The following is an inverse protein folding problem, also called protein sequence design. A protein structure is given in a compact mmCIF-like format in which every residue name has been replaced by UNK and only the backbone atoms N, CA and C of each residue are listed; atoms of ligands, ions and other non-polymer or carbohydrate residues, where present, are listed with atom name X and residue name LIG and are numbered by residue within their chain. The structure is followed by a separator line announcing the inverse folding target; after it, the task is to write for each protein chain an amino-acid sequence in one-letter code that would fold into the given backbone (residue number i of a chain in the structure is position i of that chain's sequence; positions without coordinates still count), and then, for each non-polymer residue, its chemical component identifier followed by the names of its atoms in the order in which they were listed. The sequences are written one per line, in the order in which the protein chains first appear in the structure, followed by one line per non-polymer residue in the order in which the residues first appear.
data_IF_479010745359
#
_entry.id   IF_479010745359
#
_cell.length_a   1.000
_cell.length_b   1.000
_cell.length_c   1.000
_cell.angle_alpha   90.00
_cell.angle_beta   90.00
_cell.angle_gamma   90.00
#
_symmetry.space_group_name_H-M   'P 1'
#
loop_
_entity.id
_entity.type
_entity.pdbx_description
1 polymer ?
#
# COMPACT_ATOMS: atom_id res chain seq x y z
N UNK A 1 -58.32 6.86 -35.18
CA UNK A 1 -57.02 7.46 -36.22
C UNK A 1 -55.77 8.25 -35.23
N UNK A 2 -55.01 7.17 -35.16
CA UNK A 2 -53.41 7.58 -34.83
C UNK A 2 -52.91 8.21 -35.68
N UNK A 3 -52.28 9.56 -35.12
CA UNK A 3 -51.05 10.58 -35.37
C UNK A 3 -49.89 10.34 -34.30
N UNK A 4 -49.04 9.85 -34.04
CA UNK A 4 -47.70 10.31 -33.55
C UNK A 4 -47.36 11.70 -32.52
N UNK A 5 -47.02 11.28 -31.49
CA UNK A 5 -46.40 12.43 -30.33
C UNK A 5 -44.58 11.83 -31.07
N UNK A 6 -44.17 11.74 -32.15
CA UNK A 6 -42.98 11.24 -32.50
C UNK A 6 -41.96 12.62 -32.35
N UNK A 7 -42.20 13.77 -32.55
CA UNK A 7 -41.69 15.04 -32.88
C UNK A 7 -40.82 15.61 -31.31
N UNK A 8 -41.13 15.00 -30.12
CA UNK A 8 -40.31 15.45 -29.23
C UNK A 8 -39.47 14.73 -29.04
N UNK A 9 -39.66 13.58 -28.89
CA UNK A 9 -38.48 12.46 -29.11
C UNK A 9 -37.57 12.39 -29.33
N UNK A 10 -37.25 12.78 -30.78
CA UNK A 10 -36.15 12.97 -31.80
C UNK A 10 -35.76 14.12 -31.51
N UNK A 11 -35.86 15.28 -30.77
CA UNK A 11 -34.92 16.25 -30.65
C UNK A 11 -33.90 16.32 -29.33
N UNK A 12 -34.78 15.57 -28.11
CA UNK A 12 -33.83 15.28 -27.01
C UNK A 12 -32.52 14.68 -27.29
N UNK A 13 -32.82 13.09 -28.30
CA UNK A 13 -32.32 12.39 -28.90
C UNK A 13 -30.81 13.54 -29.23
N UNK A 14 -30.78 14.18 -30.05
CA UNK A 14 -29.55 14.66 -30.82
C UNK A 14 -29.06 16.07 -30.36
N UNK A 15 -29.44 16.46 -29.11
CA UNK A 15 -28.48 17.08 -27.84
C UNK A 15 -27.43 16.32 -26.93
N UNK A 16 -26.80 15.04 -27.36
CA UNK A 16 -26.95 14.12 -26.02
C UNK A 16 -24.70 13.82 -27.05
N UNK A 17 -24.64 14.70 -27.63
CA UNK A 17 -23.51 14.56 -28.62
C UNK A 17 -22.89 15.57 -29.39
N UNK A 18 -23.57 16.95 -28.88
CA UNK A 18 -23.21 17.79 -29.86
C UNK A 18 -21.79 18.35 -28.94
N UNK A 19 -20.24 18.20 -29.26
CA UNK A 19 -19.55 19.39 -29.05
C UNK A 19 -19.84 20.65 -29.14
N UNK A 20 -19.52 21.44 -28.47
CA UNK A 20 -19.62 23.05 -28.94
C UNK A 20 -18.57 23.66 -29.64
N UNK A 21 -17.85 22.92 -30.43
CA UNK A 21 -16.91 23.26 -31.13
C UNK A 21 -17.17 23.20 -32.95
N UNK A 22 -18.22 22.54 -33.22
CA UNK A 22 -18.78 21.94 -34.48
C UNK A 22 -20.30 22.40 -34.49
N UNK A 23 -20.34 23.89 -35.15
CA UNK A 23 -21.53 24.26 -35.78
C UNK A 23 -21.07 24.46 -37.96
N UNK A 24 -22.17 23.45 -38.37
CA UNK A 24 -22.03 23.22 -39.89
C UNK A 24 -20.69 22.90 -40.22
N UNK A 25 -19.99 21.71 -39.75
CA UNK A 25 -18.96 21.03 -39.81
C UNK A 25 -17.80 21.58 -39.88
N UNK A 26 -17.44 23.14 -39.96
CA UNK A 26 -16.96 24.02 -39.56
C UNK A 26 -15.92 23.67 -38.31
N UNK A 27 -14.91 23.44 -37.71
CA UNK A 27 -14.61 23.32 -36.22
C UNK A 27 -14.16 25.05 -36.22
N UNK A 28 -14.65 25.44 -35.03
CA UNK A 28 -15.09 26.94 -34.60
C UNK A 28 -13.51 27.02 -33.83
N UNK A 29 -12.88 25.66 -33.52
CA UNK A 29 -11.51 26.41 -32.66
C UNK A 29 -10.24 26.26 -33.38
N UNK A 30 -9.41 27.02 -33.33
CA UNK A 30 -7.97 27.12 -33.83
C UNK A 30 -7.03 25.27 -33.38
N UNK A 31 -6.69 24.85 -34.54
CA UNK A 31 -5.75 23.35 -34.55
C UNK A 31 -4.77 23.68 -34.66
N UNK A 32 -3.36 23.74 -34.13
CA UNK A 32 -2.26 23.57 -34.64
C UNK A 32 -1.69 22.15 -35.19
N UNK A 33 -0.48 21.83 -35.74
CA UNK A 33 0.09 21.09 -35.87
C UNK A 33 0.38 20.04 -35.27
N UNK A 34 0.63 20.79 -33.57
CA UNK A 34 1.21 20.10 -32.36
C UNK A 34 -0.34 19.69 -31.52
N UNK A 35 -1.51 19.80 -32.27
CA UNK A 35 -2.73 19.69 -31.21
C UNK A 35 -2.88 17.78 -30.79
N UNK A 36 -3.34 18.07 -29.44
CA UNK A 36 -3.55 16.41 -29.38
C UNK A 36 -4.27 15.76 -30.76
N UNK A 37 -4.93 16.26 -30.67
CA UNK A 37 -5.69 15.13 -32.07
C UNK A 37 -4.57 14.90 -33.14
N UNK A 38 -3.90 15.83 -33.55
CA UNK A 38 -2.64 15.37 -34.76
C UNK A 38 -1.73 14.11 -34.49
N UNK A 39 -1.08 14.55 -32.51
CA UNK A 39 -0.04 14.17 -32.44
C UNK A 39 -0.51 12.45 -31.85
N UNK A 40 -1.67 12.48 -31.51
CA UNK A 40 -2.24 11.26 -30.92
C UNK A 40 -4.32 10.94 -31.45
N UNK A 41 -3.89 10.49 -32.60
CA UNK A 41 -5.14 10.54 -33.71
C UNK A 41 -5.79 9.17 -33.41
N UNK A 42 -5.05 7.83 -32.70
CA UNK A 42 -5.57 7.01 -32.37
C UNK A 42 -6.65 7.05 -30.91
N UNK A 43 -6.21 8.24 -30.11
CA UNK A 43 -6.61 8.38 -28.63
C UNK A 43 -7.92 9.13 -28.67
N UNK A 44 -8.97 8.50 -28.01
CA UNK A 44 -10.33 9.53 -27.97
C UNK A 44 -10.22 10.58 -26.89
N UNK A 45 -10.04 11.76 -27.47
CA UNK A 45 -9.94 13.11 -26.62
C UNK A 45 -11.13 13.36 -25.68
N UNK A 46 -11.91 12.18 -25.11
CA UNK A 46 -13.07 12.39 -24.42
C UNK A 46 -11.70 12.40 -22.78
N UNK A 47 -11.73 13.51 -22.73
CA UNK A 47 -11.13 14.09 -21.31
C UNK A 47 -12.33 13.72 -20.00
N UNK A 48 -12.75 12.65 -20.39
CA UNK A 48 -14.02 11.73 -19.19
C UNK A 48 -13.09 11.19 -18.69
N UNK A 49 -12.32 11.31 -17.19
CA UNK A 49 -12.13 10.84 -15.83
C UNK A 49 -12.67 9.11 -16.28
N UNK A 50 -11.85 8.04 -16.61
CA UNK A 50 -12.80 6.98 -16.30
C UNK A 50 -13.18 6.75 -15.11
N UNK A 51 -14.31 5.95 -14.87
CA UNK A 51 -15.11 5.73 -13.90
C UNK A 51 -13.68 4.74 -13.35
N UNK A 52 -13.10 4.48 -11.93
CA UNK A 52 -12.48 3.52 -11.44
C UNK A 52 -13.54 2.52 -11.47
N UNK A 53 -12.98 1.37 -12.26
CA UNK A 53 -14.28 -0.20 -11.52
C UNK A 53 -12.93 -1.01 -11.46
N UNK A 54 -13.40 -0.88 -9.88
CA UNK A 54 -12.84 -1.99 -9.02
C UNK A 54 -12.51 -3.45 -9.77
N UNK A 55 -11.67 -3.91 -10.12
CA UNK A 55 -11.45 -5.82 -10.42
C UNK A 55 -12.23 -5.98 -9.84
N UNK A 56 -12.99 -7.03 -10.01
CA UNK A 56 -14.51 -7.75 -9.49
C UNK A 56 -13.66 -9.17 -8.62
N UNK A 57 -12.30 -9.29 -8.87
CA UNK A 57 -11.74 -10.16 -7.81
C UNK A 57 -10.91 -9.57 -6.97
N UNK A 58 -10.50 -8.65 -6.55
CA UNK A 58 -9.53 -8.18 -5.69
C UNK A 58 -10.81 -8.17 -4.42
N UNK A 59 -10.62 -7.98 -3.22
CA UNK A 59 -11.09 -7.82 -1.96
C UNK A 59 -10.90 -6.48 -1.55
N UNK A 60 -9.52 -5.79 -1.77
CA UNK A 60 -9.48 -4.46 -1.79
C UNK A 60 -8.96 -3.63 -2.81
N UNK A 61 -10.21 -2.32 -2.70
CA UNK A 61 -9.72 -1.31 -3.95
C UNK A 61 -9.01 -0.71 -3.82
N UNK A 62 -7.79 -0.67 -2.32
CA UNK A 62 -7.26 0.64 -2.14
C UNK A 62 -7.64 1.85 -1.56
N UNK A 63 -8.98 1.98 -1.61
CA UNK A 63 -9.53 2.83 -1.08
C UNK A 63 -9.56 2.94 0.59
N UNK A 64 -9.16 4.11 1.33
CA UNK A 64 -8.65 4.06 2.54
C UNK A 64 -9.50 5.08 3.11
N UNK A 65 -10.36 5.47 3.70
CA UNK A 65 -11.32 6.58 4.20
C UNK A 65 -10.28 7.19 5.29
N UNK A 66 -9.57 8.37 5.10
CA UNK A 66 -9.07 9.13 6.39
C UNK A 66 -9.88 9.66 7.35
N UNK A 67 -11.21 9.90 7.08
CA UNK A 67 -11.88 10.06 8.53
C UNK A 67 -12.07 9.08 9.53
N UNK A 68 -11.52 7.94 9.21
CA UNK A 68 -12.01 6.70 10.28
C UNK A 68 -10.49 6.63 11.02
N UNK A 69 -9.85 7.59 10.56
CA UNK A 69 -7.93 6.87 10.46
C UNK A 69 -7.29 7.96 12.29
N UNK A 70 -7.27 7.84 12.86
CA UNK A 70 -6.38 8.88 13.88
C UNK A 70 -5.21 9.07 13.48
N UNK A 71 -5.13 9.95 13.12
CA UNK A 71 -3.42 10.80 12.59
C UNK A 71 -3.11 11.91 13.68
N UNK A 72 -1.92 11.51 13.94
CA UNK A 72 -0.84 12.11 15.28
C UNK A 72 0.25 12.47 14.52
N UNK A 73 0.65 13.61 14.75
CA UNK A 73 2.21 14.32 14.36
C UNK A 73 2.40 14.63 16.23
N UNK A 74 4.04 14.19 15.56
CA UNK A 74 5.29 14.26 16.56
C UNK A 74 6.42 14.48 16.06
N UNK A 75 7.47 14.74 17.22
CA UNK A 75 8.59 15.13 17.15
C UNK A 75 9.16 14.21 16.65
N UNK A 76 10.29 14.07 15.44
CA UNK A 76 10.99 12.72 15.55
C UNK A 76 12.24 12.14 16.81
N UNK A 77 12.18 11.28 16.63
CA UNK A 77 13.65 10.57 17.79
C UNK A 77 14.56 10.82 17.39
N UNK A 78 15.32 11.67 16.20
CA UNK A 78 16.39 11.29 15.61
C UNK A 78 17.39 12.18 16.32
N UNK A 79 18.91 11.89 16.04
CA UNK A 79 19.70 12.35 16.67
C UNK A 79 19.93 14.06 16.80
N UNK A 80 20.19 14.57 18.03
CA UNK A 80 19.52 15.99 17.82
C UNK A 80 20.11 17.30 17.51
N UNK A 81 18.98 17.74 16.36
CA UNK A 81 19.60 19.20 15.69
C UNK A 81 18.07 20.18 15.70
N UNK A 82 18.64 21.21 15.27
CA UNK A 82 17.61 22.31 15.37
C UNK A 82 16.34 22.09 15.21
N UNK A 83 16.31 21.51 13.84
CA UNK A 83 15.10 20.82 13.00
C UNK A 83 14.22 19.98 13.82
N UNK A 84 15.10 18.71 14.68
CA UNK A 84 14.11 17.59 15.14
C UNK A 84 13.51 17.55 15.95
N UNK A 85 13.75 19.04 17.01
CA UNK A 85 12.64 19.25 18.10
C UNK A 85 11.93 20.34 17.90
N UNK A 86 11.54 20.79 16.96
CA UNK A 86 11.02 21.90 16.49
C UNK A 86 9.91 21.48 15.46
N UNK A 87 10.44 20.67 14.64
CA UNK A 87 9.36 20.14 12.92
C UNK A 87 8.81 18.70 13.97
N UNK A 88 7.39 18.89 13.86
CA UNK A 88 6.52 17.65 14.13
C UNK A 88 6.22 16.89 12.74
N UNK A 89 7.03 16.11 12.61
CA UNK A 89 7.14 15.24 11.01
C UNK A 89 7.17 14.24 11.25
N UNK A 90 7.17 13.22 12.44
CA UNK A 90 6.78 12.13 12.78
C UNK A 90 5.40 11.62 12.39
N UNK A 91 4.98 10.65 11.97
CA UNK A 91 2.90 10.80 12.35
C UNK A 91 3.27 9.00 12.36
N UNK A 92 2.15 9.09 13.31
CA UNK A 92 1.48 8.22 14.06
C UNK A 92 0.18 8.49 13.61
N UNK A 93 -0.36 6.67 12.82
CA UNK A 93 -1.64 7.05 12.05
C UNK A 93 -2.32 5.41 13.22
N UNK A 94 -3.28 5.86 13.40
CA UNK A 94 -3.92 4.50 15.03
C UNK A 94 -5.24 4.61 14.58
N UNK A 95 -5.89 3.24 14.10
CA UNK A 95 -7.55 3.28 14.00
C UNK A 95 -8.01 1.64 14.37
N UNK A 96 -9.05 1.55 15.12
CA UNK A 96 -9.62 0.13 15.56
C UNK A 96 -9.50 -0.94 14.90
N UNK A 97 -9.00 -1.74 14.63
CA UNK A 97 -9.23 -2.87 13.53
C UNK A 97 -10.64 -3.72 13.66
N UNK A 98 -11.01 -3.92 14.80
CA UNK A 98 -12.74 -4.43 15.10
C UNK A 98 -13.75 -3.51 14.56
N UNK A 99 -13.69 -2.08 14.21
CA UNK A 99 -14.85 -1.25 14.08
C UNK A 99 -14.07 -0.62 12.13
N UNK A 100 -13.17 -1.33 11.71
CA UNK A 100 -12.63 -0.54 10.39
C UNK A 100 -14.16 -1.50 9.33
N UNK A 101 -15.36 -0.62 9.07
CA UNK A 101 -16.25 -1.08 8.36
C UNK A 101 -15.39 -0.96 6.56
N UNK A 102 -14.95 -0.24 6.37
CA UNK A 102 -14.13 -0.23 4.79
C UNK A 102 -13.72 -1.32 4.55
N UNK A 103 -12.96 -2.07 6.02
CA UNK A 103 -12.37 -3.59 5.35
C UNK A 103 -13.13 -5.04 5.29
N UNK A 104 -13.07 -5.38 4.35
CA UNK A 104 -13.82 -6.69 4.33
C UNK A 104 -13.49 -8.11 5.64
N UNK A 105 -14.62 -8.37 5.87
CA UNK A 105 -14.66 -9.02 7.60
C UNK A 105 -13.40 -10.16 7.54
N UNK A 106 -13.34 -10.87 6.27
CA UNK A 106 -12.64 -12.10 6.23
C UNK A 106 -10.94 -11.52 6.26
N UNK A 107 -10.37 -10.10 5.66
CA UNK A 107 -9.22 -9.43 5.76
C UNK A 107 -9.30 -9.03 7.31
N UNK A 108 -10.03 -8.64 7.66
CA UNK A 108 -10.00 -8.17 9.54
C UNK A 108 -9.56 -9.10 10.07
N UNK A 109 -10.45 -10.24 9.95
CA UNK A 109 -9.92 -11.95 10.62
C UNK A 109 -8.77 -12.14 10.35
N UNK A 110 -8.41 -12.52 9.43
CA UNK A 110 -6.87 -12.55 8.96
C UNK A 110 -5.92 -11.31 9.42
N UNK A 111 -5.83 -10.02 9.64
CA UNK A 111 -5.37 -9.09 10.29
C UNK A 111 -5.23 -9.38 11.65
N UNK A 112 -6.12 -9.76 12.30
CA UNK A 112 -6.56 -10.22 13.29
C UNK A 112 -5.27 -11.63 14.25
N UNK A 113 -5.34 -12.40 12.91
CA UNK A 113 -4.69 -13.23 13.35
C UNK A 113 -3.04 -13.09 13.06
N UNK A 114 -2.52 -12.24 12.09
CA UNK A 114 -0.91 -11.84 11.33
C UNK A 114 -0.67 -11.23 12.70
N UNK A 115 -1.49 -10.03 12.81
CA UNK A 115 -0.57 -8.66 13.37
C UNK A 115 -1.67 -8.77 14.59
N UNK A 116 -2.10 -9.77 15.44
CA UNK A 116 -2.58 -9.55 16.93
C UNK A 116 -1.04 -9.64 17.56
N UNK A 117 -0.23 -9.26 17.52
CA UNK A 117 1.08 -9.16 18.14
C UNK A 117 1.47 -7.83 18.26
N UNK A 118 0.88 -6.87 17.28
CA UNK A 118 1.14 -5.61 16.54
C UNK A 118 0.01 -4.66 17.33
N UNK A 119 -1.41 -5.39 17.83
CA UNK A 119 -2.64 -4.19 18.25
C UNK A 119 -1.79 -3.92 19.79
N UNK A 120 -2.48 -3.21 20.26
CA UNK A 120 -2.72 -2.52 22.22
C UNK A 120 -3.77 -3.08 22.03
N UNK A 121 -3.81 -3.56 23.72
CA UNK A 121 -4.75 -3.90 24.59
C UNK A 121 -6.12 -3.73 24.05
N UNK A 122 -6.62 -2.25 23.76
CA UNK A 122 -7.66 -2.34 23.03
C UNK A 122 -8.23 -2.22 22.07
N UNK A 123 -7.25 -2.67 21.01
CA UNK A 123 -7.97 -3.47 19.74
C UNK A 123 -7.04 -2.55 18.38
N UNK A 124 -6.35 -1.26 19.09
CA UNK A 124 -5.97 -0.55 17.80
C UNK A 124 -4.72 -0.89 17.60
N UNK A 125 -4.27 -0.70 16.08
CA UNK A 125 -3.45 -0.65 14.90
C UNK A 125 -2.65 0.70 15.10
N UNK A 126 -1.53 0.88 15.34
CA UNK A 126 -0.67 1.48 15.26
C UNK A 126 0.61 1.71 14.05
N UNK A 127 0.49 2.22 13.44
CA UNK A 127 1.40 2.69 11.93
C UNK A 127 2.15 3.75 12.26
N UNK A 128 3.67 3.74 12.04
CA UNK A 128 4.54 4.40 12.44
C UNK A 128 5.43 5.49 11.49
N UNK A 129 5.84 6.22 11.01
CA UNK A 129 6.39 6.57 9.81
C UNK A 129 7.43 8.14 10.04
N UNK A 130 8.76 8.31 10.16
CA UNK A 130 9.56 9.30 10.74
C UNK A 130 10.97 9.41 9.34
N UNK A 131 10.71 8.42 8.58
CA UNK A 131 11.75 8.96 7.74
C UNK A 131 12.30 10.40 7.09
N UNK A 132 11.14 10.88 6.63
CA UNK A 132 11.81 11.71 6.19
C UNK A 132 11.50 13.35 6.99
N UNK A 133 11.71 14.16 6.22
CA UNK A 133 11.77 15.57 6.90
C UNK A 133 10.16 16.36 6.73
N UNK A 134 9.56 15.68 5.60
CA UNK A 134 8.20 16.32 5.29
C UNK A 134 6.94 15.22 6.24
N UNK A 135 6.18 16.02 6.47
CA UNK A 135 4.84 15.27 7.29
C UNK A 135 3.95 14.87 6.24
N UNK A 136 3.81 15.52 5.12
CA UNK A 136 3.08 14.54 4.09
C UNK A 136 3.44 13.40 3.25
N UNK A 137 4.83 13.58 3.43
CA UNK A 137 5.13 12.15 2.56
C UNK A 137 5.75 11.21 4.07
N UNK A 138 5.57 11.34 4.88
CA UNK A 138 5.61 10.44 6.00
C UNK A 138 4.21 10.13 6.14
N UNK A 139 3.13 10.90 6.08
CA UNK A 139 1.69 10.57 6.06
C UNK A 139 1.72 9.13 4.66
N UNK A 140 2.20 9.91 3.66
CA UNK A 140 1.88 8.83 2.93
C UNK A 140 2.24 7.59 2.81
N UNK A 141 3.68 7.40 3.43
CA UNK A 141 4.12 6.55 3.49
C UNK A 141 3.67 5.52 4.68
N UNK A 142 3.00 6.22 5.54
CA UNK A 142 2.01 4.94 6.53
C UNK A 142 0.77 4.78 6.22
N UNK A 143 0.18 5.75 5.14
CA UNK A 143 -0.74 5.11 4.56
C UNK A 143 -0.28 3.94 3.49
N UNK A 144 0.74 4.03 2.78
CA UNK A 144 1.19 2.32 1.62
C UNK A 144 1.58 1.54 2.76
N UNK A 145 2.44 1.54 4.20
CA UNK A 145 2.44 0.53 4.58
C UNK A 145 0.73 -0.17 5.40
N UNK A 146 0.22 0.89 5.61
CA UNK A 146 -1.24 0.17 5.61
C UNK A 146 -2.02 -0.72 4.65
N UNK A 147 -2.20 0.18 2.99
CA UNK A 147 -2.95 -0.71 2.08
C UNK A 147 -1.62 -2.23 2.13
N UNK A 148 -0.14 -2.12 2.37
CA UNK A 148 0.56 -3.44 2.44
C UNK A 148 0.39 -4.09 3.48
N UNK A 149 -0.23 -3.95 4.52
CA UNK A 149 -0.75 -4.89 5.79
C UNK A 149 -2.11 -5.64 5.37
N UNK A 150 -2.71 -4.47 4.55
CA UNK A 150 -4.31 -5.15 3.76
C UNK A 150 -4.23 -5.88 3.03
N UNK A 151 -2.83 -5.80 2.09
CA UNK A 151 -2.84 -6.52 0.71
C UNK A 151 -2.52 -8.04 1.07
N UNK A 152 -1.50 -7.77 2.07
CA UNK A 152 -0.36 -9.34 2.50
C UNK A 152 -1.28 -10.28 3.34
N UNK A 153 -2.98 -9.27 3.94
CA UNK A 153 -3.53 -10.61 4.33
C UNK A 153 -4.80 -10.51 3.73
N UNK A 154 -5.09 -9.86 2.74
CA UNK A 154 -5.90 -10.37 1.35
C UNK A 154 -5.62 -11.81 0.65
N UNK A 155 -4.15 -11.29 0.90
CA UNK A 155 -3.06 -12.57 -0.17
C UNK A 155 -3.85 -14.22 0.64
N UNK A 156 -4.57 -15.13 -0.35
CA UNK A 156 -4.89 -16.19 0.91
C UNK A 156 -3.77 -17.15 0.85
N UNK A 157 -2.66 -16.97 1.65
CA UNK A 157 -1.61 -18.07 1.85
C UNK A 157 -1.72 -19.46 1.58
N UNK A 158 -1.45 -20.12 0.58
CA UNK A 158 -1.03 -21.68 -0.13
C UNK A 158 -0.96 -22.52 0.95
N UNK A 159 -1.29 -23.24 1.37
CA UNK A 159 -0.76 -24.73 2.05
C UNK A 159 0.53 -25.15 1.35
N UNK A 160 1.87 -24.94 2.50
CA UNK A 160 3.09 -25.13 1.50
C UNK A 160 2.62 -26.67 1.21
N UNK A 161 3.26 -27.07 -0.26
CA UNK A 161 3.45 -28.19 -0.69
C UNK A 161 4.32 -29.35 -0.06
N UNK A 162 4.17 -30.66 0.19
CA UNK A 162 4.46 -31.64 0.95
C UNK A 162 6.30 -31.41 1.15
N UNK A 163 6.97 -31.50 -0.71
CA UNK A 163 8.12 -31.44 -0.91
C UNK A 163 8.84 -29.93 -0.10
N UNK A 164 8.04 -29.10 -0.02
CA UNK A 164 8.30 -27.49 0.62
C UNK A 164 8.41 -27.77 2.29
N UNK A 165 7.82 -28.65 2.65
CA UNK A 165 7.40 -29.07 4.08
C UNK A 165 9.03 -29.79 4.56
N UNK A 166 9.04 -30.57 3.86
CA UNK A 166 10.10 -31.58 4.00
C UNK A 166 11.46 -30.56 3.61
N UNK A 167 11.64 -29.81 2.60
CA UNK A 167 12.83 -29.20 2.44
C UNK A 167 12.98 -28.22 3.68
N UNK A 168 11.92 -27.36 4.36
CA UNK A 168 11.78 -26.39 5.15
C UNK A 168 12.56 -28.17 7.29
N UNK A 169 11.89 -28.58 6.76
CA UNK A 169 12.66 -29.59 8.32
C UNK A 169 14.11 -30.13 8.06
N UNK A 170 14.66 -30.08 6.84
CA UNK A 170 15.89 -30.84 6.79
C UNK A 170 16.71 -29.41 6.99
N UNK A 171 15.88 -28.13 6.07
CA UNK A 171 17.20 -27.02 6.80
C UNK A 171 16.97 -26.70 8.25
N UNK A 172 16.29 -26.61 8.68
CA UNK A 172 15.96 -26.74 10.05
C UNK A 172 17.27 -28.01 10.97
N UNK A 173 16.70 -29.16 10.86
CA UNK A 173 17.71 -30.14 11.08
C UNK A 173 19.17 -29.48 10.79
N UNK A 174 19.74 -29.20 9.74
CA UNK A 174 20.76 -29.09 9.24
C UNK A 174 21.08 -27.61 10.51
N UNK A 175 20.12 -26.51 10.30
CA UNK A 175 21.06 -25.45 11.44
C UNK A 175 21.13 -25.81 12.75
N UNK A 176 20.75 -26.51 13.26
CA UNK A 176 20.70 -27.02 14.29
C UNK A 176 22.36 -27.78 14.87
N UNK A 177 22.40 -28.85 13.79
CA UNK A 177 23.69 -29.57 13.40
C UNK A 177 24.70 -28.96 13.57
N UNK A 178 24.31 -27.61 12.66
CA UNK A 178 25.66 -26.49 12.35
C UNK A 178 25.66 -25.59 13.92
N UNK A 179 25.03 -25.48 14.42
CA UNK A 179 24.43 -24.83 15.77
C UNK A 179 25.60 -25.34 16.70
N UNK A 180 24.78 -26.62 16.64
CA UNK A 180 25.94 -27.75 17.58
C UNK A 180 27.72 -28.25 17.28
N UNK A 181 28.05 -28.01 16.47
CA UNK A 181 28.92 -28.19 15.90
C UNK A 181 29.98 -26.36 15.81
N UNK A 182 29.61 -25.63 15.37
CA UNK A 182 30.11 -24.16 16.08
C UNK A 182 29.88 -24.08 17.88
N UNK A 183 29.21 -24.71 18.43
CA UNK A 183 29.47 -24.71 19.95
C UNK A 183 30.71 -25.41 20.31
N UNK A 184 30.60 -26.42 19.93
CA UNK A 184 31.99 -27.53 20.09
C UNK A 184 33.35 -27.00 19.68
N UNK A 185 32.87 -26.25 18.64
CA UNK A 185 34.45 -25.68 18.00
C UNK A 185 34.53 -24.47 19.40
N UNK A 186 33.84 -23.83 19.72
CA UNK A 186 34.07 -22.60 20.68
C UNK A 186 34.86 -23.26 21.56
N UNK A 187 34.26 -24.46 22.44
CA UNK A 187 34.75 -24.84 23.40
C UNK A 187 35.69 -25.36 23.37
N UNK A 188 36.57 -25.67 22.53
CA UNK A 188 37.68 -26.16 22.20
C UNK A 188 38.61 -25.32 21.71
N UNK A 189 38.35 -23.94 21.37
CA UNK A 189 39.00 -23.20 20.86
C UNK A 189 39.11 -22.28 22.42
N UNK A 190 38.59 -22.17 23.42
CA UNK A 190 38.43 -21.69 25.01
C UNK A 190 39.19 -22.48 25.52
N UNK A 191 38.79 -23.82 25.69
CA UNK A 191 40.35 -24.60 26.55
C UNK A 191 41.76 -24.70 25.86
N UNK A 192 41.85 -24.08 24.73
CA UNK A 192 43.18 -23.98 24.15
C UNK A 192 44.19 -22.98 24.25
N UNK A 193 42.66 -21.69 24.53
CA UNK A 193 43.35 -20.18 25.22
C UNK A 193 44.95 -20.37 25.92
N UNK A 194 45.92 -20.37 25.96
CA UNK A 194 46.79 -19.86 26.70
C UNK A 194 47.39 -18.32 26.87
N UNK A 195 47.77 -18.16 28.39
CA UNK A 195 48.08 -16.56 28.92
C UNK A 195 48.92 -15.87 28.05
N UNK A 196 48.67 -14.57 27.81
CA UNK A 196 50.05 -14.02 26.58
C UNK A 196 51.20 -14.16 27.39
N UNK A 197 51.76 -14.33 26.81
CA UNK A 197 53.49 -14.79 27.25
C UNK A 197 53.89 -13.49 27.24
N UNK A 198 54.92 -13.84 27.97
CA UNK A 198 56.00 -12.12 28.11
C UNK A 198 56.41 -11.45 27.21
N UNK A 199 56.87 -12.35 25.99
CA UNK A 199 57.16 -11.62 24.58
C UNK A 199 55.95 -11.12 23.96
N UNK A 200 54.98 -11.43 24.09
CA UNK A 200 53.28 -10.65 23.48
C UNK A 200 53.14 -9.00 24.32
N UNK A 201 53.71 -8.27 25.15
CA UNK A 201 53.54 -7.40 25.84
C UNK A 201 54.17 -6.29 25.25
#
# INVERSE_FOLDING_TARGET
MAFMPWRLKYLAKMAQGASYSTLLKRTMAFKSAISLETLYPTSSLKLTTPAFTPDPKEKFSGFIPMEKLDITYSASSGPGGQNVNKVHTKVDLRFKLSEADWIDPEIREKMLELHGKKLTKDGYLIIRSDTTRSQQLNLADCLQKLRNLIRDAAVTQREPSPDTQERIRQRHLKAARLRVALKREDSLKRGLRQPPTVVDL
#
